data_IF_339947708281
#
_entry.id   IF_339947708281
#
_cell.length_a   1.000
_cell.length_b   1.000
_cell.length_c   1.000
_cell.angle_alpha   90.00
_cell.angle_beta   90.00
_cell.angle_gamma   90.00
#
_symmetry.space_group_name_H-M   'P 1'
#
loop_
_entity.id
_entity.type
_entity.pdbx_description
1 polymer ?
#
# COMPACT_ATOMS: atom_id res chain seq x y z
N UNK A 1 37.10 62.45 -28.48
CA UNK A 1 36.81 63.30 -27.15
C UNK A 1 35.07 62.65 -26.97
N UNK A 2 35.03 62.82 -25.71
CA UNK A 2 33.87 62.16 -24.72
C UNK A 2 33.67 60.70 -24.55
N UNK A 3 34.55 61.08 -22.96
CA UNK A 3 34.01 60.24 -22.00
C UNK A 3 32.74 59.48 -21.42
N UNK A 4 31.94 58.47 -21.32
CA UNK A 4 31.48 58.57 -20.20
C UNK A 4 31.32 56.84 -19.51
N UNK A 5 32.06 56.34 -18.65
CA UNK A 5 31.06 56.04 -16.99
C UNK A 5 30.32 55.15 -17.38
N UNK A 6 30.76 53.97 -16.84
CA UNK A 6 31.33 53.35 -14.94
C UNK A 6 28.98 52.91 -14.71
N UNK A 7 28.87 51.96 -14.79
CA UNK A 7 28.24 51.16 -14.38
C UNK A 7 28.15 49.83 -13.90
N UNK A 8 28.74 49.65 -12.32
CA UNK A 8 28.46 48.21 -11.71
C UNK A 8 27.00 47.83 -11.80
N UNK A 9 27.10 46.28 -11.38
CA UNK A 9 25.76 45.27 -11.33
C UNK A 9 26.72 44.25 -10.86
N UNK A 10 26.83 44.19 -9.31
CA UNK A 10 26.87 42.65 -8.85
C UNK A 10 26.29 41.88 -9.31
N UNK A 11 27.09 40.64 -9.60
CA UNK A 11 26.34 39.03 -9.50
C UNK A 11 26.50 38.18 -8.70
N UNK A 12 25.09 38.63 -7.92
CA UNK A 12 25.37 37.61 -6.03
C UNK A 12 25.38 36.47 -6.73
N UNK A 13 26.47 35.59 -5.63
CA UNK A 13 26.88 34.37 -4.74
C UNK A 13 25.34 34.03 -4.73
N UNK A 14 25.00 32.67 -5.39
CA UNK A 14 23.92 31.69 -5.14
C UNK A 14 24.00 30.69 -4.41
N UNK A 15 23.75 30.91 -2.56
CA UNK A 15 23.80 29.53 -1.60
C UNK A 15 23.16 29.35 -1.38
N UNK A 16 22.26 28.25 -1.99
CA UNK A 16 20.95 27.68 -1.05
C UNK A 16 21.03 26.15 -1.33
N UNK A 17 21.74 25.20 -1.40
CA UNK A 17 21.84 23.84 -1.61
C UNK A 17 20.54 23.41 -0.02
N UNK A 18 19.08 23.33 -1.02
CA UNK A 18 18.40 22.58 -0.39
C UNK A 18 17.71 21.84 0.73
N UNK A 19 16.51 22.10 0.92
CA UNK A 19 15.74 21.39 1.57
C UNK A 19 15.28 20.16 3.16
N UNK A 20 14.64 20.61 3.98
CA UNK A 20 13.99 20.30 4.98
C UNK A 20 13.84 18.44 4.95
N UNK A 21 13.33 18.66 5.99
CA UNK A 21 12.30 17.07 7.07
C UNK A 21 12.59 16.11 6.18
N UNK A 22 13.12 14.81 7.73
CA UNK A 22 12.78 13.80 7.61
C UNK A 22 12.42 13.73 9.08
N UNK A 23 10.73 14.21 8.98
CA UNK A 23 9.68 13.14 9.83
C UNK A 23 9.29 12.38 9.00
N UNK A 24 10.01 11.21 8.66
CA UNK A 24 9.80 10.22 7.96
C UNK A 24 10.36 8.92 8.99
N UNK A 25 9.14 8.32 9.76
CA UNK A 25 9.34 7.47 10.69
C UNK A 25 8.19 6.96 10.99
N UNK A 26 6.77 7.19 11.03
CA UNK A 26 5.76 7.18 11.62
C UNK A 26 4.60 6.33 10.41
N UNK A 27 4.52 7.29 8.98
CA UNK A 27 4.17 7.23 8.16
C UNK A 27 4.48 5.65 6.79
N UNK A 28 5.83 5.34 6.94
CA UNK A 28 5.95 4.41 6.81
C UNK A 28 5.61 3.03 7.57
N UNK A 29 5.78 2.72 8.64
CA UNK A 29 5.21 1.51 9.27
C UNK A 29 3.40 1.52 9.38
N UNK A 30 2.73 2.53 9.10
CA UNK A 30 1.30 2.38 9.25
C UNK A 30 0.80 1.67 7.62
N UNK A 31 1.67 2.28 6.73
CA UNK A 31 1.76 1.68 4.76
C UNK A 31 2.21 0.39 4.97
N UNK A 32 2.86 -0.14 5.82
CA UNK A 32 3.63 -1.20 5.63
C UNK A 32 2.74 -2.61 6.62
N UNK A 33 2.33 -2.08 7.35
CA UNK A 33 1.35 -2.63 8.27
C UNK A 33 -0.23 -2.88 7.65
N UNK A 34 -0.35 -1.82 7.18
CA UNK A 34 -2.13 -2.12 6.25
C UNK A 34 -1.97 -2.36 4.48
N UNK A 35 -0.58 -2.31 4.81
CA UNK A 35 -0.21 -3.04 3.32
C UNK A 35 -0.07 -4.98 3.19
N UNK A 36 -1.64 -5.21 3.58
CA UNK A 36 -2.02 -5.96 2.65
C UNK A 36 -3.46 -6.41 3.01
N UNK A 37 -4.07 -5.63 3.98
CA UNK A 37 -5.35 -6.41 4.37
C UNK A 37 -6.49 -6.30 3.51
N UNK A 38 -7.16 -7.16 3.08
CA UNK A 38 -8.01 -7.33 1.54
C UNK A 38 -9.21 -8.14 2.15
N UNK A 39 -10.42 -7.20 1.75
CA UNK A 39 -11.56 -7.91 2.01
C UNK A 39 -12.15 -8.95 0.82
N UNK A 40 -12.49 -9.95 1.75
CA UNK A 40 -12.71 -10.60 0.36
C UNK A 40 -14.43 -10.43 -0.12
N UNK A 41 -14.32 -10.29 -1.37
CA UNK A 41 -15.83 -10.22 -1.77
C UNK A 41 -15.89 -11.41 -2.65
N UNK A 42 -15.33 -12.31 -2.83
CA UNK A 42 -16.03 -14.01 -3.85
C UNK A 42 -15.12 -14.83 -4.24
N UNK A 43 -14.89 -16.20 -3.78
CA UNK A 43 -14.37 -17.01 -3.72
C UNK A 43 -14.39 -17.79 -5.07
N UNK A 44 -13.88 -18.85 -5.91
CA UNK A 44 -13.74 -19.75 -6.71
C UNK A 44 -13.28 -20.93 -6.56
N UNK A 45 -13.43 -22.03 -5.96
CA UNK A 45 -12.77 -23.31 -5.38
C UNK A 45 -12.60 -23.88 -6.63
N UNK A 46 -13.84 -23.81 -7.90
CA UNK A 46 -13.20 -24.28 -9.05
C UNK A 46 -11.80 -24.00 -9.83
N UNK A 47 -11.55 -22.55 -9.70
CA UNK A 47 -10.42 -21.94 -10.51
C UNK A 47 -9.05 -21.92 -9.50
N UNK A 48 -9.57 -22.00 -7.72
CA UNK A 48 -8.65 -21.42 -6.80
C UNK A 48 -8.57 -20.41 -6.97
N UNK A 49 -8.90 -19.59 -7.18
CA UNK A 49 -9.15 -17.95 -7.41
C UNK A 49 -10.11 -17.09 -6.19
N UNK A 50 -9.49 -16.07 -5.59
CA UNK A 50 -10.13 -15.14 -5.26
C UNK A 50 -10.29 -13.70 -5.80
N UNK A 51 -11.86 -12.83 -5.30
CA UNK A 51 -11.67 -11.47 -6.00
C UNK A 51 -11.81 -10.84 -4.15
N UNK A 52 -10.89 -9.79 -4.30
CA UNK A 52 -11.01 -8.80 -3.02
C UNK A 52 -11.84 -7.29 -3.50
N UNK A 53 -11.97 -6.56 -2.46
CA UNK A 53 -12.68 -5.37 -2.68
C UNK A 53 -11.90 -4.24 -2.95
N UNK A 54 -10.86 -4.52 -2.53
CA UNK A 54 -9.72 -3.48 -2.46
C UNK A 54 -9.46 -3.21 -4.15
N UNK A 55 -8.79 -4.27 -4.80
CA UNK A 55 -8.44 -4.58 -6.21
C UNK A 55 -9.41 -4.69 -7.33
N UNK A 56 -10.53 -5.19 -7.47
CA UNK A 56 -11.30 -5.94 -7.64
C UNK A 56 -10.55 -7.05 -8.80
N UNK A 57 -9.80 -7.45 -8.70
CA UNK A 57 -9.16 -8.59 -9.59
C UNK A 57 -9.30 -9.91 -8.81
N UNK A 58 -9.11 -10.47 -9.57
CA UNK A 58 -9.35 -12.27 -9.35
C UNK A 58 -7.54 -12.77 -9.37
N UNK A 59 -7.52 -12.86 -8.15
CA UNK A 59 -6.07 -13.02 -7.54
C UNK A 59 -5.85 -15.08 -7.34
N UNK A 60 -5.10 -15.72 -8.24
CA UNK A 60 -4.64 -17.18 -7.79
C UNK A 60 -4.41 -17.74 -6.36
N UNK A 61 -4.84 -18.56 -5.29
CA UNK A 61 -4.28 -18.72 -4.67
C UNK A 61 -4.34 -20.09 -4.05
N UNK A 62 -3.69 -20.51 -3.18
CA UNK A 62 -4.03 -21.86 -2.74
C UNK A 62 -5.49 -22.61 -2.40
N UNK A 63 -6.18 -23.54 -2.90
CA UNK A 63 -7.47 -23.90 -2.73
C UNK A 63 -7.88 -24.44 -1.64
N UNK A 64 -6.39 -24.84 -0.63
CA UNK A 64 -6.97 -25.28 0.77
C UNK A 64 -7.87 -24.06 1.53
N UNK A 65 -7.29 -23.10 1.50
CA UNK A 65 -7.50 -21.38 2.48
C UNK A 65 -9.06 -20.93 1.48
N UNK A 66 -9.38 -21.23 0.53
CA UNK A 66 -10.27 -20.70 -0.01
C UNK A 66 -11.79 -21.88 0.82
N UNK A 67 -11.64 -22.88 1.48
CA UNK A 67 -12.73 -23.11 1.74
C UNK A 67 -13.32 -22.71 3.15
N UNK A 68 -12.69 -21.87 4.14
CA UNK A 68 -12.90 -21.88 5.32
C UNK A 68 -13.66 -20.32 4.73
N UNK A 69 -13.48 -19.42 3.59
CA UNK A 69 -13.05 -17.79 3.86
C UNK A 69 -15.00 -17.70 3.29
N UNK A 70 -15.49 -16.88 3.71
CA UNK A 70 -16.50 -16.11 3.52
C UNK A 70 -16.34 -14.71 3.09
N UNK A 71 -17.26 -13.95 2.64
CA UNK A 71 -17.73 -12.72 1.75
C UNK A 71 -17.12 -11.80 3.28
N UNK A 72 -16.86 -10.62 3.19
CA UNK A 72 -16.21 -9.98 4.27
C UNK A 72 -15.08 -9.81 5.21
N UNK A 73 -14.43 -11.11 5.25
CA UNK A 73 -13.31 -11.70 5.64
C UNK A 73 -12.63 -10.90 5.56
N UNK A 74 -11.11 -10.48 6.27
CA UNK A 74 -10.11 -9.82 5.92
C UNK A 74 -9.31 -10.73 6.12
N UNK A 75 -8.29 -10.92 4.86
CA UNK A 75 -7.06 -11.72 5.13
C UNK A 75 -5.85 -10.53 4.49
N UNK A 76 -4.98 -11.04 4.56
CA UNK A 76 -3.36 -11.36 3.54
C UNK A 76 -3.53 -12.05 2.77
N UNK A 77 -2.78 -11.63 1.59
CA UNK A 77 -1.92 -12.79 0.80
C UNK A 77 -0.28 -12.71 0.96
N UNK A 78 0.44 -14.06 1.14
CA UNK A 78 1.38 -14.39 1.14
C UNK A 78 2.20 -15.04 0.17
N UNK A 79 2.80 -14.09 -0.76
CA UNK A 79 3.29 -14.65 -1.96
C UNK A 79 3.95 -16.10 -1.81
N UNK A 80 3.87 -17.55 -2.25
CA UNK A 80 4.93 -18.12 -2.26
C UNK A 80 5.72 -17.95 -3.18
N UNK A 81 7.45 -18.82 -3.33
CA UNK A 81 8.37 -18.72 -4.14
C UNK A 81 8.19 -19.64 -4.94
N UNK A 82 7.39 -20.74 -5.10
CA UNK A 82 6.45 -21.75 -5.79
C UNK A 82 5.51 -21.80 -5.56
N UNK A 83 4.53 -21.87 -6.74
CA UNK A 83 3.08 -22.22 -6.49
C UNK A 83 1.86 -21.27 -6.46
N UNK A 84 0.35 -21.32 -6.39
CA UNK A 84 -0.28 -20.38 -5.85
C UNK A 84 0.46 -19.81 -4.23
N UNK A 85 0.10 -18.01 -4.16
CA UNK A 85 -0.18 -17.73 -2.70
C UNK A 85 -1.21 -18.32 -1.76
N UNK A 86 -0.94 -18.50 -0.44
CA UNK A 86 -1.21 -18.48 0.52
C UNK A 86 -2.08 -17.43 1.61
N UNK A 87 -3.53 -16.98 1.76
CA UNK A 87 -4.22 -16.31 2.55
C UNK A 87 -4.34 -16.78 3.71
N UNK A 88 -3.84 -16.00 4.51
CA UNK A 88 -3.80 -16.25 5.90
C UNK A 88 -5.14 -14.85 6.19
N UNK A 89 -6.04 -15.78 7.06
CA UNK A 89 -7.23 -14.95 7.69
C UNK A 89 -6.99 -14.00 9.03
N UNK A 90 -7.06 -13.12 8.75
CA UNK A 90 -6.72 -11.67 9.84
C UNK A 90 -7.73 -11.64 10.55
N UNK A 91 -8.81 -11.67 10.03
CA UNK A 91 -10.26 -11.27 10.82
C UNK A 91 -11.57 -11.77 10.33
N UNK A 92 -12.51 -12.42 10.76
CA UNK A 92 -13.73 -12.77 10.18
C UNK A 92 -14.76 -11.43 10.03
N UNK A 93 -15.54 -11.64 9.10
CA UNK A 93 -16.64 -10.60 8.50
C UNK A 93 -17.44 -10.62 10.26
N UNK A 94 -17.62 -11.32 10.77
CA UNK A 94 -18.95 -10.97 12.30
C UNK A 94 -17.29 -10.53 13.19
N UNK A 95 -16.14 -10.52 13.25
CA UNK A 95 -15.53 -10.13 14.51
C UNK A 95 -15.20 -8.76 13.86
N UNK A 96 -15.26 -8.20 12.38
CA UNK A 96 -14.97 -6.23 11.67
C UNK A 96 -16.14 -6.37 11.89
N UNK A 97 -17.24 -6.90 11.85
CA UNK A 97 -18.44 -6.02 12.51
C UNK A 97 -18.88 -5.28 13.46
N UNK A 98 -18.14 -6.30 14.70
CA UNK A 98 -18.07 -6.19 16.24
C UNK A 98 -17.51 -5.67 16.48
N UNK A 99 -16.38 -4.91 15.61
CA UNK A 99 -15.21 -4.11 16.23
C UNK A 99 -15.76 -2.48 16.04
N UNK A 100 -15.53 -1.82 17.56
CA UNK A 100 -15.79 -0.38 17.81
C UNK A 100 -15.16 -0.17 16.49
N UNK A 101 -15.98 1.10 16.41
CA UNK A 101 -14.99 2.04 15.30
C UNK A 101 -13.92 2.96 16.29
N UNK A 102 -12.90 2.62 15.48
CA UNK A 102 -11.57 3.76 16.96
C UNK A 102 -11.36 4.82 15.85
#
# INVERSE_FOLDING_TARGET
>A
MFKRALLTSVFMLAAAVAVSATVVGAGALTDRVEARRMTVLKTDLGTGRFLCVEHLHWSAVNKADLRALQPGDIVRVDPQASGPAHLVLLRTAAEELSSPEK
#
